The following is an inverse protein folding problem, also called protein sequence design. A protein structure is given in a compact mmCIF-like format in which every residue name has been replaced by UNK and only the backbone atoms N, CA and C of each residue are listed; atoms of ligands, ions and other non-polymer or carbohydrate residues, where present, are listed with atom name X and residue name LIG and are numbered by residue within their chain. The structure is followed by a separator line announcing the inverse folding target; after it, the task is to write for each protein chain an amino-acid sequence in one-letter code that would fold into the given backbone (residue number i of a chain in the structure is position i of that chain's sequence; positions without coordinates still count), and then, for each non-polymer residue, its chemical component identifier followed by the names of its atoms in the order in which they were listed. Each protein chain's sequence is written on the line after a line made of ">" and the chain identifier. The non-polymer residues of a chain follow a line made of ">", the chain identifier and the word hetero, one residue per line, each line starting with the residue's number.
data_IF_570664317194
#
_entry.id   IF_570664317194
#
_cell.length_a   1.000
_cell.length_b   1.000
_cell.length_c   1.000
_cell.angle_alpha   90.00
_cell.angle_beta   90.00
_cell.angle_gamma   90.00
#
_symmetry.space_group_name_H-M   'P 1'
#
loop_
_entity.id
_entity.type
_entity.pdbx_description
1 polymer ?
#
# COMPACT_ATOMS: atom_id res chain seq x y z
N UNK A 1 -15.98 29.97 16.97
CA UNK A 1 -14.49 30.07 17.22
C UNK A 1 -13.53 28.74 16.88
N UNK A 2 -13.42 29.13 15.27
CA UNK A 2 -12.68 28.11 14.77
C UNK A 2 -11.55 27.49 15.77
N UNK A 3 -11.38 25.94 16.06
CA UNK A 3 -9.65 25.99 16.99
C UNK A 3 -9.30 25.68 16.13
N UNK A 4 -8.19 26.27 16.29
CA UNK A 4 -6.90 25.72 14.93
C UNK A 4 -6.04 24.71 15.20
N UNK A 5 -6.07 24.65 14.17
CA UNK A 5 -5.73 23.00 13.57
C UNK A 5 -4.84 22.22 14.34
N UNK A 6 -4.61 21.23 15.03
CA UNK A 6 -3.74 20.72 15.55
C UNK A 6 -2.56 20.27 14.83
N UNK A 7 -1.98 20.82 13.81
CA UNK A 7 -1.34 20.19 12.65
C UNK A 7 -0.63 21.44 12.31
N UNK A 8 1.04 21.38 12.63
CA UNK A 8 1.32 22.57 12.27
C UNK A 8 2.19 22.50 11.01
N UNK A 9 2.41 23.48 10.19
CA UNK A 9 3.56 23.22 8.53
C UNK A 9 4.97 22.87 8.88
N UNK A 10 5.14 21.94 8.29
CA UNK A 10 6.14 21.59 7.90
C UNK A 10 7.43 22.37 7.25
N UNK A 11 8.88 22.76 7.98
CA UNK A 11 9.74 23.83 7.88
C UNK A 11 10.42 22.56 6.79
N UNK A 12 10.55 22.83 5.37
CA UNK A 12 11.16 22.01 4.47
C UNK A 12 12.17 22.31 4.15
N UNK A 13 13.22 21.45 4.41
CA UNK A 13 14.67 21.18 4.14
C UNK A 13 14.78 20.76 2.57
N UNK A 14 15.54 21.42 1.71
CA UNK A 14 15.37 20.84 0.51
C UNK A 14 16.22 19.84 -0.28
N UNK A 15 17.25 19.45 0.85
CA UNK A 15 17.96 18.27 0.13
C UNK A 15 17.23 16.55 0.00
N UNK A 16 16.13 16.43 0.22
CA UNK A 16 15.22 14.98 0.53
C UNK A 16 13.96 15.75 -0.19
N UNK A 17 13.28 16.70 -1.05
CA UNK A 17 12.53 16.65 -1.31
C UNK A 17 12.16 15.88 -2.77
N UNK A 18 10.61 15.64 -2.87
CA UNK A 18 10.17 15.18 -4.30
C UNK A 18 8.84 15.78 -4.40
N UNK A 19 8.38 16.39 -5.25
CA UNK A 19 7.53 16.97 -6.02
C UNK A 19 6.44 16.34 -6.79
N UNK A 20 4.95 15.43 -6.87
CA UNK A 20 4.73 14.82 -7.76
C UNK A 20 2.71 15.57 -8.01
N UNK A 21 2.71 16.27 -9.26
CA UNK A 21 2.00 17.46 -9.50
C UNK A 21 2.01 18.68 -8.48
N UNK A 22 1.04 18.72 -8.04
CA UNK A 22 0.35 20.02 -7.13
C UNK A 22 1.39 19.59 -5.39
N UNK A 23 1.14 18.44 -5.17
CA UNK A 23 1.74 18.04 -3.70
C UNK A 23 3.18 17.78 -3.48
N UNK A 24 3.71 18.18 -2.39
CA UNK A 24 4.92 18.53 -1.80
C UNK A 24 5.13 16.74 -0.82
N UNK A 25 6.24 16.06 -0.85
CA UNK A 25 6.84 15.05 -0.45
C UNK A 25 8.18 15.06 0.61
N UNK A 26 7.97 15.26 1.73
CA UNK A 26 8.78 15.28 2.81
C UNK A 26 9.29 13.66 3.35
N UNK A 27 10.21 13.19 3.34
CA UNK A 27 10.84 12.02 3.54
C UNK A 27 10.84 12.54 5.25
N UNK A 28 10.90 11.08 5.93
CA UNK A 28 11.77 10.58 7.87
C UNK A 28 10.93 11.80 8.30
N UNK A 29 9.76 11.98 8.31
CA UNK A 29 9.50 12.66 10.16
C UNK A 29 8.83 12.39 11.28
N UNK A 30 8.84 12.53 12.06
CA UNK A 30 8.21 12.23 13.34
C UNK A 30 7.05 12.34 13.45
N UNK A 31 6.29 12.18 14.02
CA UNK A 31 5.13 13.00 14.32
C UNK A 31 5.06 14.05 15.52
N UNK A 32 5.73 14.33 16.36
CA UNK A 32 5.74 15.51 17.02
C UNK A 32 6.20 16.24 16.16
N UNK A 33 6.61 16.06 15.22
CA UNK A 33 7.60 17.50 13.86
C UNK A 33 6.13 17.65 12.93
N UNK A 34 4.54 17.34 13.46
CA UNK A 34 3.73 17.51 12.34
C UNK A 34 2.33 18.04 13.17
N UNK A 35 2.74 17.97 14.70
CA UNK A 35 1.45 18.24 15.74
C UNK A 35 2.51 19.33 16.51
N UNK A 36 1.55 20.25 17.11
CA UNK A 36 1.60 21.46 17.64
C UNK A 36 1.71 20.96 19.26
N UNK A 37 0.27 20.79 19.34
CA UNK A 37 -0.54 20.94 20.82
C UNK A 37 -0.92 19.17 21.00
N UNK A 38 -1.38 18.37 22.05
CA UNK A 38 -1.98 17.36 22.78
C UNK A 38 -3.86 17.50 22.01
N UNK A 39 -4.44 17.24 21.05
CA UNK A 39 -5.47 17.20 21.43
C UNK A 39 -6.83 16.62 22.22
N UNK A 40 -8.04 17.32 22.62
CA UNK A 40 -8.58 16.42 23.53
C UNK A 40 -8.79 15.15 23.25
N UNK A 41 -9.26 14.82 24.16
CA UNK A 41 -9.98 12.80 24.03
C UNK A 41 -8.76 12.17 23.70
N UNK A 42 -7.62 12.76 23.89
CA UNK A 42 -6.43 11.65 23.83
C UNK A 42 -5.60 11.76 24.93
N UNK A 43 -4.93 10.53 26.10
CA UNK A 43 -4.98 10.27 26.83
C UNK A 43 -2.78 10.61 26.60
N UNK A 44 -2.34 11.40 27.96
CA UNK A 44 -0.72 11.54 27.73
C UNK A 44 0.17 10.22 27.36
N UNK A 45 -0.98 9.21 27.83
CA UNK A 45 0.25 7.51 26.74
C UNK A 45 -0.04 7.25 25.58
N UNK A 46 -1.17 8.03 25.34
CA UNK A 46 -1.10 7.34 24.12
C UNK A 46 -0.26 9.03 23.06
N UNK A 47 -0.22 9.98 23.57
CA UNK A 47 0.56 11.55 23.02
C UNK A 47 1.68 10.72 23.03
N UNK A 48 2.27 10.70 24.02
CA UNK A 48 3.59 10.49 24.11
C UNK A 48 4.46 9.56 23.23
N UNK A 49 3.50 8.33 23.28
CA UNK A 49 4.20 7.00 22.39
C UNK A 49 4.13 7.12 21.37
N UNK A 50 2.82 7.76 20.37
CA UNK A 50 2.67 8.23 18.81
C UNK A 50 3.56 8.91 18.48
N UNK A 51 3.41 10.50 19.63
CA UNK A 51 4.54 11.34 18.54
C UNK A 51 6.33 10.72 18.54
N UNK A 52 6.72 9.36 18.96
CA UNK A 52 8.16 9.10 18.88
C UNK A 52 7.87 8.12 17.28
N UNK A 53 6.64 7.92 17.04
CA UNK A 53 6.60 6.99 15.34
C UNK A 53 6.98 8.19 14.49
N UNK A 54 7.99 7.45 13.50
CA UNK A 54 8.47 7.91 12.09
C UNK A 54 7.45 7.68 11.10
N UNK A 55 7.32 8.42 10.41
CA UNK A 55 6.37 8.59 9.31
C UNK A 55 7.75 8.76 7.72
N UNK A 56 7.18 7.56 7.56
CA UNK A 56 8.75 7.51 6.18
C UNK A 56 8.33 8.78 4.95
N UNK A 57 7.07 8.74 4.81
CA UNK A 57 6.74 10.32 3.69
C UNK A 57 5.42 10.22 4.78
N UNK A 58 5.66 11.91 4.37
CA UNK A 58 4.49 12.93 4.63
C UNK A 58 4.79 13.96 3.59
N UNK A 59 2.88 13.84 3.12
CA UNK A 59 2.60 14.73 2.15
C UNK A 59 1.87 16.09 2.29
N UNK A 60 2.43 17.15 1.98
CA UNK A 60 1.82 18.57 2.61
C UNK A 60 1.37 19.37 1.19
N UNK A 61 0.32 19.94 1.82
CA UNK A 61 -0.37 20.84 0.84
C UNK A 61 0.67 22.18 0.53
N UNK A 62 0.87 22.16 -0.86
CA UNK A 62 1.70 23.13 -1.23
C UNK A 62 1.33 24.10 -0.54
N UNK A 63 0.44 25.11 -0.12
CA UNK A 63 -0.01 26.47 -0.21
C UNK A 63 0.47 26.59 1.42
N UNK A 64 -0.23 25.64 1.85
CA UNK A 64 -0.35 26.23 3.31
C UNK A 64 1.18 25.25 4.26
N UNK A 65 1.34 24.25 3.27
CA UNK A 65 2.63 23.11 4.55
C UNK A 65 1.73 22.83 5.09
N UNK A 66 1.21 22.31 5.31
CA UNK A 66 -0.04 21.64 6.61
C UNK A 66 0.01 20.12 5.83
N UNK A 67 0.50 18.98 6.84
CA UNK A 67 0.56 17.15 6.33
C UNK A 67 -1.10 17.32 6.09
N UNK A 68 -1.12 16.67 5.20
CA UNK A 68 -2.15 15.92 4.42
C UNK A 68 -2.63 14.81 4.66
N UNK A 69 -1.65 13.85 4.14
CA UNK A 69 -1.44 12.52 4.76
C UNK A 69 -0.05 12.02 5.50
N UNK A 70 0.04 11.19 6.19
CA UNK A 70 1.41 10.21 6.05
C UNK A 70 1.51 8.77 5.69
N UNK A 71 2.72 8.39 5.24
CA UNK A 71 2.89 7.14 4.97
C UNK A 71 3.98 5.91 5.33
N UNK A 72 3.57 4.78 5.74
CA UNK A 72 4.74 4.23 6.57
C UNK A 72 4.94 3.27 6.21
N UNK A 73 5.86 2.72 6.18
CA UNK A 73 6.47 1.27 5.50
C UNK A 73 6.86 0.29 6.25
N UNK A 74 6.81 -0.72 6.88
CA UNK A 74 6.87 -1.11 7.62
C UNK A 74 6.99 -2.94 7.18
N UNK A 75 7.69 -3.71 8.01
CA UNK A 75 8.32 -5.46 7.87
C UNK A 75 7.42 -5.80 9.07
N UNK A 76 6.76 -7.02 9.05
CA UNK A 76 6.07 -7.72 9.62
C UNK A 76 6.32 -7.84 11.12
N UNK A 77 7.74 -8.15 11.25
CA UNK A 77 8.67 -8.80 12.41
C UNK A 77 8.17 -7.12 13.68
N UNK A 78 8.05 -6.11 12.91
CA UNK A 78 8.25 -5.18 13.65
C UNK A 78 6.70 -4.60 13.97
N UNK A 79 5.76 -4.73 13.92
CA UNK A 79 4.54 -4.26 13.54
C UNK A 79 3.90 -4.74 15.12
N UNK A 80 3.79 -3.67 15.71
CA UNK A 80 2.93 -3.75 17.62
C UNK A 80 1.28 -3.20 17.17
N UNK A 81 0.39 -3.87 17.42
CA UNK A 81 -0.70 -3.61 17.04
C UNK A 81 -1.42 -2.25 18.19
N UNK A 82 -0.56 -2.40 19.18
CA UNK A 82 -1.01 -1.65 20.49
C UNK A 82 -0.56 0.07 19.84
N UNK A 83 0.79 -0.03 19.72
CA UNK A 83 1.31 1.34 19.11
C UNK A 83 0.25 1.64 17.64
N UNK A 84 0.11 0.83 16.89
CA UNK A 84 -0.78 0.91 15.64
C UNK A 84 -2.40 1.76 16.21
N UNK A 85 -2.90 1.10 17.41
CA UNK A 85 -4.19 1.79 18.00
C UNK A 85 -3.99 3.28 17.93
N UNK A 86 -3.01 3.13 18.71
CA UNK A 86 -2.50 4.38 19.67
C UNK A 86 -2.34 6.08 18.54
N UNK A 87 -1.79 5.16 17.13
CA UNK A 87 -1.08 5.99 16.15
C UNK A 87 -2.63 6.39 15.43
N UNK A 88 -3.53 5.77 15.46
CA UNK A 88 -4.65 5.80 14.71
C UNK A 88 -5.54 7.02 15.95
N UNK A 89 -5.48 6.43 16.99
CA UNK A 89 -6.05 7.13 17.78
C UNK A 89 -5.95 8.98 17.76
N UNK A 90 -4.38 9.46 17.71
CA UNK A 90 -3.67 10.43 17.74
C UNK A 90 -3.82 10.89 16.28
N UNK A 91 -3.65 10.41 15.24
CA UNK A 91 -4.05 10.90 13.77
C UNK A 91 -5.30 11.14 13.54
N UNK A 92 -6.56 10.51 14.01
CA UNK A 92 -7.81 10.85 13.93
C UNK A 92 -7.92 12.34 14.97
N UNK A 93 -7.24 12.32 15.51
CA UNK A 93 -7.69 13.52 16.64
C UNK A 93 -6.73 15.23 16.09
N UNK A 94 -5.90 14.47 15.23
CA UNK A 94 -5.23 15.57 14.81
C UNK A 94 -5.63 16.01 13.61
N UNK A 95 -6.72 15.11 12.91
CA UNK A 95 -7.15 14.97 11.77
C UNK A 95 -5.75 15.16 10.54
N UNK A 96 -4.90 14.03 11.11
CA UNK A 96 -3.91 13.85 9.73
C UNK A 96 -4.54 12.58 9.43
N UNK A 97 -4.58 12.67 8.26
CA UNK A 97 -4.84 11.23 7.41
C UNK A 97 -3.37 10.35 7.02
N UNK A 98 -3.51 8.74 7.67
CA UNK A 98 -2.45 8.32 7.52
C UNK A 98 -2.63 6.58 7.00
N UNK A 99 -1.37 6.15 6.34
CA UNK A 99 -1.46 4.73 5.85
C UNK A 99 -0.64 3.73 6.05
N UNK A 100 -0.47 2.65 6.23
CA UNK A 100 0.82 1.82 6.92
C UNK A 100 0.53 0.56 5.81
N UNK A 101 1.78 0.63 5.29
CA UNK A 101 2.01 -0.87 4.04
C UNK A 101 2.83 -1.67 4.83
N UNK A 102 2.73 -3.07 5.29
CA UNK A 102 3.25 -3.88 6.04
C UNK A 102 4.26 -4.89 4.96
N UNK A 103 5.02 -4.70 4.84
CA UNK A 103 5.52 -5.82 3.80
C UNK A 103 6.83 -6.27 3.87
N UNK A 104 7.64 -7.54 3.93
CA UNK A 104 8.81 -8.43 4.20
C UNK A 104 10.00 -7.44 3.61
N UNK A 105 9.18 -7.04 1.92
CA UNK A 105 10.40 -6.60 1.11
C UNK A 105 9.80 -4.91 0.48
N UNK A 106 8.56 -4.53 0.83
CA UNK A 106 8.31 -3.03 0.63
C UNK A 106 9.04 -2.42 1.37
N UNK A 107 9.85 -2.15 1.86
CA UNK A 107 10.22 -0.87 3.11
C UNK A 107 10.44 0.47 2.61
N UNK A 108 10.59 1.16 3.12
CA UNK A 108 11.51 2.49 2.65
C UNK A 108 11.94 2.90 2.00
N UNK A 109 12.00 2.06 0.80
CA UNK A 109 12.76 2.15 -0.18
C UNK A 109 12.27 3.24 -1.58
N UNK A 110 12.94 2.98 -2.86
CA UNK A 110 12.46 3.25 -4.20
C UNK A 110 11.03 3.08 -4.50
N UNK A 111 10.63 1.71 -3.77
CA UNK A 111 9.42 1.40 -3.79
C UNK A 111 7.99 2.21 -3.31
N UNK A 112 8.66 1.98 -2.19
CA UNK A 112 8.05 2.92 -1.34
C UNK A 112 7.60 4.27 -1.62
N UNK A 113 8.56 4.98 -1.95
CA UNK A 113 8.58 6.17 -3.48
C UNK A 113 7.40 6.26 -4.03
N UNK A 114 7.83 4.92 -5.18
CA UNK A 114 6.81 4.94 -6.15
C UNK A 114 5.15 5.00 -5.50
N UNK A 115 5.13 3.58 -4.64
CA UNK A 115 3.74 3.79 -3.90
C UNK A 115 3.39 4.92 -3.57
N UNK A 116 3.95 5.80 -3.04
CA UNK A 116 3.68 7.75 -2.39
C UNK A 116 2.93 8.34 -3.71
N UNK A 117 4.06 8.23 -5.35
CA UNK A 117 3.55 8.53 -6.27
C UNK A 117 1.87 7.96 -7.06
N UNK A 118 2.29 6.85 -6.45
CA UNK A 118 0.68 6.40 -7.47
C UNK A 118 -0.69 7.04 -6.15
N UNK A 119 -0.15 6.64 -4.99
CA UNK A 119 -1.61 7.20 -4.00
C UNK A 119 -1.58 8.59 -4.80
N UNK A 120 -1.01 9.18 -4.44
CA UNK A 120 -1.09 10.95 -5.32
C UNK A 120 -1.87 11.68 -6.91
N UNK A 121 -1.04 10.34 -7.63
CA UNK A 121 -1.99 10.17 -9.03
C UNK A 121 -3.47 9.70 -8.54
N UNK A 122 -3.70 8.51 -8.08
CA UNK A 122 -4.93 8.57 -7.91
C UNK A 122 -5.71 9.37 -7.36
N UNK A 123 -4.93 10.00 -6.18
CA UNK A 123 -6.14 11.08 -5.19
C UNK A 123 -6.51 12.28 -6.40
N UNK A 124 -5.36 12.46 -7.05
CA UNK A 124 -5.68 14.25 -7.82
C UNK A 124 -6.40 13.31 -8.97
N UNK A 125 -6.52 11.95 -9.63
CA UNK A 125 -7.47 11.55 -10.26
C UNK A 125 -8.66 11.41 -10.32
N UNK A 126 -9.31 10.83 -8.51
CA UNK A 126 -10.29 11.26 -7.96
C UNK A 126 -10.82 12.77 -7.90
N UNK A 127 -9.90 13.78 -7.33
CA UNK A 127 -10.49 14.97 -6.93
C UNK A 127 -10.98 15.66 -8.33
N UNK A 128 -9.99 15.35 -9.27
CA UNK A 128 -10.62 15.69 -10.91
C UNK A 128 -12.02 15.08 -11.56
N UNK A 129 -12.13 14.15 -10.82
CA UNK A 129 -13.18 12.97 -11.71
C UNK A 129 -14.70 13.45 -10.72
N UNK A 130 -14.71 13.64 -9.45
CA UNK A 130 -15.45 13.75 -8.30
C UNK A 130 -17.11 15.35 -8.99
N UNK A 131 -16.08 16.07 -9.98
CA UNK A 131 -17.18 16.58 -10.35
C UNK A 131 -18.04 16.55 -11.43
N UNK A 132 -17.61 15.11 -11.89
CA UNK A 132 -18.47 14.60 -12.87
C UNK A 132 -20.23 13.77 -12.08
N UNK A 133 -19.88 12.99 -11.26
CA UNK A 133 -20.63 12.36 -10.54
C UNK A 133 -22.55 12.35 -11.01
N UNK A 134 -22.54 13.52 -11.64
CA UNK A 134 -24.23 14.06 -12.40
C UNK A 134 -24.26 13.07 -13.55
N UNK A 135 -23.29 12.33 -13.86
CA UNK A 135 -23.21 11.38 -14.93
C UNK A 135 -23.39 9.71 -14.58
N UNK A 136 -24.63 9.32 -15.07
CA UNK A 136 -24.49 7.79 -15.16
C UNK A 136 -24.09 6.91 -16.04
N UNK A 137 -23.51 6.37 -16.50
CA UNK A 137 -22.84 5.39 -14.89
C UNK A 137 -21.63 6.15 -14.74
N UNK A 138 -21.29 6.03 -13.67
CA UNK A 138 -20.19 7.06 -13.24
C UNK A 138 -18.42 6.49 -14.70
N UNK A 139 -17.82 7.52 -14.15
CA UNK A 139 -16.60 7.15 -15.04
C UNK A 139 -15.59 5.66 -14.31
N UNK A 140 -14.62 5.49 -15.19
CA UNK A 140 -13.93 4.36 -14.67
C UNK A 140 -12.81 4.76 -13.38
N UNK A 141 -12.72 4.48 -11.87
CA UNK A 141 -11.91 4.50 -11.44
C UNK A 141 -10.40 4.83 -11.80
N UNK A 142 -9.73 5.22 -11.21
CA UNK A 142 -7.87 5.38 -11.58
C UNK A 142 -7.87 3.84 -11.98
N UNK A 143 -7.59 3.35 -10.82
CA UNK A 143 -7.16 1.55 -11.44
C UNK A 143 -7.95 1.03 -12.31
N UNK A 144 -8.98 1.54 -12.45
CA UNK A 144 -9.90 0.83 -13.62
C UNK A 144 -9.56 1.20 -15.23
N UNK A 145 -8.59 1.75 -15.28
CA UNK A 145 -8.64 2.39 -17.23
C UNK A 145 -7.60 0.95 -17.67
N UNK A 146 -8.59 1.08 -18.82
CA UNK A 146 -7.72 -0.20 -19.68
C UNK A 146 -7.33 0.42 -20.88
N UNK A 147 -5.99 -0.22 -20.79
CA UNK A 147 -5.02 0.14 -21.95
C UNK A 147 -4.42 -0.72 -22.32
N UNK A 148 -3.55 -0.80 -23.08
CA UNK A 148 -2.27 -1.73 -23.68
C UNK A 148 -1.22 -1.97 -22.63
N UNK A 149 -0.98 -2.64 -21.79
CA UNK A 149 0.14 -3.28 -21.17
C UNK A 149 1.62 -3.56 -22.20
N UNK A 150 2.37 -3.89 -21.44
CA UNK A 150 3.85 -3.27 -21.72
C UNK A 150 4.14 -5.30 -22.30
N UNK A 151 3.31 -6.24 -22.04
CA UNK A 151 3.42 -7.50 -22.70
C UNK A 151 2.11 -8.10 -23.84
N UNK A 152 1.83 -6.91 -24.38
CA UNK A 152 0.78 -6.52 -25.49
C UNK A 152 -0.36 -7.16 -25.20
N UNK A 153 -1.03 -7.28 -24.24
CA UNK A 153 -2.60 -7.77 -23.57
C UNK A 153 -3.23 -6.38 -23.41
N UNK A 154 -4.33 -6.12 -23.41
CA UNK A 154 -4.96 -5.37 -22.58
C UNK A 154 -5.34 -5.53 -21.22
N UNK A 155 -5.15 -4.52 -20.52
CA UNK A 155 -5.41 -4.80 -18.96
C UNK A 155 -5.07 -3.29 -18.23
N UNK A 156 -5.44 -2.84 -17.13
CA UNK A 156 -5.50 -1.95 -16.26
C UNK A 156 -4.09 -1.44 -16.10
N UNK A 157 -3.94 -0.41 -16.82
CA UNK A 157 -2.60 0.86 -17.34
C UNK A 157 -1.93 0.93 -16.02
N UNK A 158 -3.18 1.66 -14.95
CA UNK A 158 -1.96 1.93 -13.83
C UNK A 158 -2.64 1.23 -12.46
N UNK A 159 -2.20 -0.44 -12.70
CA UNK A 159 -2.21 -1.15 -12.08
C UNK A 159 -0.57 -1.06 -11.53
N UNK A 160 -0.43 -1.31 -10.36
CA UNK A 160 0.66 -1.49 -9.58
C UNK A 160 1.65 -2.56 -10.09
N UNK A 161 0.89 -3.85 -10.20
CA UNK A 161 0.94 -5.19 -10.81
C UNK A 161 1.94 -4.92 -12.17
N UNK A 162 1.71 -4.13 -13.10
CA UNK A 162 2.21 -3.59 -14.45
C UNK A 162 3.37 -3.75 -14.51
N UNK A 163 4.27 -3.16 -13.65
CA UNK A 163 5.58 -3.48 -13.73
C UNK A 163 6.31 -4.99 -12.98
N UNK A 164 5.61 -5.55 -12.19
CA UNK A 164 6.02 -7.01 -11.96
C UNK A 164 5.72 -7.61 -12.98
N UNK A 165 4.32 -7.67 -13.77
CA UNK A 165 4.40 -8.99 -14.79
C UNK A 165 5.67 -8.86 -16.19
N UNK A 166 6.29 -7.58 -16.05
CA UNK A 166 7.23 -7.22 -16.73
C UNK A 166 8.65 -8.30 -16.38
N UNK A 167 8.10 -8.41 -15.19
CA UNK A 167 9.47 -8.88 -14.11
C UNK A 167 9.26 -10.71 -14.31
N UNK A 168 7.98 -11.04 -14.31
CA UNK A 168 7.59 -12.20 -14.80
C UNK A 168 7.47 -12.91 -15.87
N UNK A 169 7.13 -11.75 -16.75
CA UNK A 169 7.27 -12.79 -18.61
C UNK A 169 8.98 -12.64 -18.45
N UNK A 170 10.10 -11.91 -17.82
CA UNK A 170 11.43 -12.28 -17.70
C UNK A 170 12.00 -13.41 -17.56
N UNK A 171 11.61 -13.77 -15.84
CA UNK A 171 11.33 -14.58 -15.38
C UNK A 171 11.03 -16.23 -15.80
N UNK A 172 10.06 -16.04 -16.34
CA UNK A 172 9.48 -17.25 -17.32
C UNK A 172 9.84 -17.29 -18.67
N UNK A 173 11.24 -15.98 -19.54
CA UNK A 173 11.89 -16.56 -20.33
C UNK A 173 13.28 -16.93 -20.05
N UNK A 174 13.47 -16.47 -18.77
CA UNK A 174 15.01 -17.12 -18.13
C UNK A 174 14.46 -18.50 -17.73
N UNK A 175 13.09 -19.35 -17.55
CA UNK A 175 12.74 -20.63 -16.68
C UNK A 175 12.62 -21.04 -15.61
N UNK A 176 12.74 -19.53 -14.92
CA UNK A 176 12.96 -19.31 -13.47
C UNK A 176 11.14 -19.73 -12.92
N UNK A 177 10.17 -19.51 -13.77
CA UNK A 177 8.93 -19.81 -13.81
C UNK A 177 8.15 -20.37 -14.43
N UNK A 178 7.24 -21.38 -13.72
CA UNK A 178 6.30 -22.46 -14.86
C UNK A 178 5.92 -21.47 -15.27
N UNK A 179 4.94 -20.36 -15.31
CA UNK A 179 4.61 -19.51 -16.44
C UNK A 179 4.73 -18.43 -15.79
N UNK A 180 4.20 -16.90 -16.78
CA UNK A 180 4.45 -16.17 -16.38
C UNK A 180 3.09 -15.06 -15.69
N UNK A 181 2.06 -15.74 -14.86
CA UNK A 181 1.04 -15.72 -14.63
C UNK A 181 1.18 -15.23 -12.77
N UNK A 182 1.25 -14.02 -12.74
CA UNK A 182 1.09 -13.70 -11.26
C UNK A 182 -0.56 -13.53 -10.68
N UNK A 183 -0.70 -14.05 -9.85
CA UNK A 183 -2.30 -14.76 -9.32
C UNK A 183 -2.17 -13.53 -7.82
N UNK A 184 -3.56 -13.14 -7.65
CA UNK A 184 -3.60 -12.55 -6.45
C UNK A 184 -5.24 -12.83 -5.70
N UNK A 185 -5.30 -12.25 -4.74
CA UNK A 185 -6.71 -12.18 -3.97
C UNK A 185 -6.53 -10.94 -2.99
N UNK A 186 -7.05 -10.49 -2.68
CA UNK A 186 -7.73 -9.49 -1.80
C UNK A 186 -8.47 -10.24 -0.20
N UNK A 187 -8.43 -9.60 0.93
CA UNK A 187 -9.36 -9.60 1.77
C UNK A 187 -9.61 -7.98 2.65
N UNK A 188 -10.68 -7.52 3.04
CA UNK A 188 -10.68 -6.65 4.20
C UNK A 188 -11.19 -7.26 5.49
N UNK A 189 -9.69 -7.18 6.47
CA UNK A 189 -10.27 -7.81 8.04
C UNK A 189 -11.57 -7.17 8.77
N UNK A 190 -11.86 -7.58 9.44
CA UNK A 190 -13.17 -6.82 10.45
C UNK A 190 -12.74 -5.55 10.97
N UNK A 191 -11.42 -5.72 11.50
CA UNK A 191 -10.78 -4.25 11.85
C UNK A 191 -10.31 -3.70 10.83
N UNK A 192 -10.55 -3.71 9.59
CA UNK A 192 -10.67 -2.58 8.45
C UNK A 192 -9.56 -2.90 8.12
N UNK A 193 -8.34 -3.29 7.87
CA UNK A 193 -7.27 -3.97 7.68
C UNK A 193 -7.59 -4.16 6.31
N UNK A 194 -6.82 -3.78 4.92
CA UNK A 194 -6.72 -4.37 3.96
C UNK A 194 -5.79 -5.56 4.12
N UNK A 195 -5.98 -6.65 3.21
CA UNK A 195 -4.65 -8.03 3.27
C UNK A 195 -4.66 -8.50 1.77
N UNK A 196 -3.80 -8.03 1.14
CA UNK A 196 -3.35 -8.32 -0.47
C UNK A 196 -2.66 -9.53 -0.36
N UNK A 197 -2.85 -10.64 -1.02
CA UNK A 197 -1.82 -11.77 -1.51
C UNK A 197 -1.49 -11.92 -3.11
N UNK A 198 -0.41 -12.12 -3.11
CA UNK A 198 -0.03 -12.57 -4.63
C UNK A 198 1.48 -13.55 -5.24
N UNK A 199 1.08 -14.64 -6.07
CA UNK A 199 1.65 -15.36 -5.81
C UNK A 199 2.14 -16.08 -7.76
N UNK A 200 3.40 -16.69 -7.74
CA UNK A 200 3.70 -17.17 -8.95
C UNK A 200 4.41 -18.65 -8.48
N UNK A 201 4.29 -19.13 -9.87
CA UNK A 201 4.33 -20.74 -9.80
C UNK A 201 5.70 -20.91 -10.14
N UNK A 202 6.77 -21.94 -10.02
CA UNK A 202 8.18 -21.84 -10.06
C UNK A 202 8.25 -23.70 -10.97
N UNK A 203 9.13 -23.83 -11.18
CA UNK A 203 9.58 -25.07 -11.52
C UNK A 203 9.67 -26.25 -10.64
N UNK A 204 9.21 -26.89 -10.95
CA UNK A 204 8.66 -28.46 -10.07
C UNK A 204 7.46 -28.25 -8.67
N UNK A 205 7.02 -27.20 -8.95
CA UNK A 205 5.28 -26.72 -8.31
C UNK A 205 5.55 -26.04 -7.25
N UNK A 206 6.94 -25.23 -6.51
CA UNK A 206 7.23 -24.58 -5.84
C UNK A 206 6.25 -23.28 -6.21
N UNK A 207 6.02 -22.41 -5.62
CA UNK A 207 5.76 -21.61 -4.97
C UNK A 207 6.39 -19.94 -4.42
N UNK A 208 6.49 -18.86 -4.97
CA UNK A 208 6.51 -17.79 -4.26
C UNK A 208 5.21 -16.87 -3.87
N UNK A 209 4.85 -16.93 -2.34
CA UNK A 209 3.93 -16.20 -1.87
C UNK A 209 4.60 -15.02 -1.49
N UNK A 210 3.80 -13.37 -1.63
CA UNK A 210 4.17 -12.39 -0.96
C UNK A 210 2.71 -11.72 -0.29
N UNK A 211 2.66 -11.25 0.24
CA UNK A 211 1.99 -10.59 1.37
C UNK A 211 1.84 -9.16 1.82
N UNK A 212 0.72 -8.63 1.59
CA UNK A 212 0.85 -6.73 2.02
C UNK A 212 -0.12 -6.79 2.99
N UNK A 213 -0.53 -6.03 3.85
CA UNK A 213 -1.30 -5.71 5.03
C UNK A 213 -1.45 -3.84 4.31
N UNK A 214 -2.69 -3.45 4.41
CA UNK A 214 -2.80 -1.90 4.66
C UNK A 214 -3.41 -1.73 5.65
N UNK A 215 -3.28 -1.16 7.11
CA UNK A 215 -3.46 -0.38 7.49
C UNK A 215 -4.05 1.01 7.73
N UNK A 216 -5.18 1.82 7.60
CA UNK A 216 -5.35 3.16 6.87
C UNK A 216 -6.09 3.59 8.61
N UNK A 217 -6.03 5.45 8.24
CA UNK A 217 -6.71 5.87 9.46
C UNK A 217 -7.21 7.04 8.13
N UNK A 218 -8.39 6.87 8.14
CA UNK A 218 -9.26 8.74 7.17
C UNK A 218 -8.77 8.42 6.10
N UNK A 219 -7.79 7.70 5.21
CA UNK A 219 -6.91 8.33 4.41
C UNK A 219 -8.05 7.56 3.17
N UNK A 220 -8.20 8.12 2.09
CA UNK A 220 -9.18 7.88 0.85
C UNK A 220 -8.19 8.46 -0.28
N UNK A 221 -7.69 7.39 -1.00
CA UNK A 221 -6.89 7.92 -2.56
C UNK A 221 -7.83 7.94 -3.82
N UNK A 222 -8.94 7.21 -3.33
CA UNK A 222 -9.74 6.52 -4.77
C UNK A 222 -9.68 5.21 -5.63
N UNK A 223 -8.93 4.49 -4.68
CA UNK A 223 -8.31 3.23 -4.93
C UNK A 223 -9.28 2.19 -3.45
N UNK A 224 -9.82 1.27 -3.41
CA UNK A 224 -10.29 0.31 -2.49
C UNK A 224 -9.22 -0.01 -2.44
N UNK A 225 -8.90 0.14 -0.87
CA UNK A 225 -7.31 -0.46 -0.08
C UNK A 225 -7.15 -2.10 -0.06
N UNK A 226 -8.32 -2.74 -0.25
CA UNK A 226 -7.89 -4.18 -0.49
C UNK A 226 -7.47 -4.89 -2.10
N UNK A 227 -7.80 -3.60 -3.05
CA UNK A 227 -7.54 -3.39 -4.15
C UNK A 227 -6.04 -3.15 -4.21
N UNK A 228 -5.79 -2.18 -3.16
CA UNK A 228 -4.20 -1.98 -3.62
C UNK A 228 -3.27 -2.74 -2.82
N UNK A 229 -3.75 -3.24 -1.65
CA UNK A 229 -3.26 -4.64 -1.16
C UNK A 229 -2.88 -5.50 -2.21
N UNK A 230 -3.73 -6.18 -3.09
CA UNK A 230 -3.27 -7.07 -3.81
C UNK A 230 -2.49 -6.50 -5.21
N UNK A 231 -2.31 -5.64 -5.76
CA UNK A 231 -1.53 -4.22 -6.50
C UNK A 231 -0.02 -4.72 -6.09
N UNK A 232 0.04 -4.13 -4.47
CA UNK A 232 1.58 -3.77 -4.06
C UNK A 232 1.99 -5.83 -3.73
N UNK A 233 1.08 -6.60 -3.42
CA UNK A 233 1.42 -7.91 -3.37
C UNK A 233 1.85 -8.23 -5.01
N UNK A 234 1.59 -7.82 -5.77
CA UNK A 234 2.21 -8.52 -7.16
C UNK A 234 3.53 -7.82 -7.36
N UNK A 235 3.51 -6.42 -7.02
CA UNK A 235 4.72 -5.18 -7.09
C UNK A 235 5.73 -5.91 -6.20
N UNK A 236 5.72 -6.43 -4.86
CA UNK A 236 6.38 -7.48 -3.70
C UNK A 236 7.00 -8.42 -4.25
N UNK A 237 6.18 -9.45 -5.62
CA UNK A 237 6.70 -10.49 -6.51
C UNK A 237 7.44 -10.17 -7.10
N UNK A 238 7.11 -8.94 -8.06
CA UNK A 238 7.88 -8.98 -9.11
C UNK A 238 9.75 -8.02 -8.23
N UNK A 239 9.57 -7.74 -7.30
CA UNK A 239 10.65 -7.09 -6.61
C UNK A 239 11.11 -8.78 -5.75
N UNK A 240 11.00 -9.41 -5.89
CA UNK A 240 11.66 -10.78 -5.60
C UNK A 240 12.15 -11.31 -6.69
N UNK A 241 11.40 -11.49 -8.17
CA UNK A 241 11.96 -11.93 -9.17
C UNK A 241 13.35 -11.44 -9.66
N UNK A 242 13.27 -9.60 -9.46
CA UNK A 242 14.84 -9.38 -9.68
C UNK A 242 15.72 -9.76 -8.95
N UNK A 243 15.44 -10.33 -7.68
CA UNK A 243 16.58 -11.17 -6.98
C UNK A 243 16.91 -12.16 -6.39
N UNK A 244 16.01 -13.21 -7.18
CA UNK A 244 16.52 -15.01 -7.30
C UNK A 244 17.83 -14.93 -6.83
N UNK A 245 18.57 -14.37 -8.18
CA UNK A 245 20.33 -14.58 -8.03
C UNK A 245 21.01 -14.43 -6.55
N UNK A 246 20.20 -13.34 -5.45
CA UNK A 246 21.30 -12.71 -4.78
C UNK A 246 20.28 -13.10 -3.43
N UNK A 247 19.11 -13.43 -3.45
CA UNK A 247 18.77 -13.49 -1.88
C UNK A 247 17.43 -14.65 -2.47
N UNK A 248 17.80 -16.18 -2.33
CA UNK A 248 16.92 -16.65 -2.32
C UNK A 248 15.77 -16.46 -1.25
N UNK A 249 14.51 -16.33 -2.14
CA UNK A 249 12.99 -16.43 -1.06
C UNK A 249 12.64 -17.62 -0.46
N UNK A 250 11.71 -17.48 0.73
CA UNK A 250 11.11 -18.96 0.92
C UNK A 250 9.64 -19.15 -0.01
N UNK A 251 10.43 -20.67 -0.58
CA UNK A 251 9.58 -21.30 -1.41
C UNK A 251 8.70 -22.07 -0.67
N UNK A 252 7.35 -22.27 -0.92
CA UNK A 252 6.51 -23.03 -0.44
C UNK A 252 6.02 -24.12 -1.46
N UNK A 253 5.91 -25.40 -1.05
CA UNK A 253 5.15 -26.01 -1.45
C UNK A 253 3.48 -25.95 -1.54
N UNK A 254 3.13 -26.58 -2.62
CA UNK A 254 1.33 -26.34 -2.80
C UNK A 254 0.94 -26.54 -1.61
N UNK A 255 1.46 -27.74 -1.03
CA UNK A 255 0.42 -27.64 0.11
C UNK A 255 0.53 -26.97 1.58
N UNK A 256 1.96 -26.15 1.42
CA UNK A 256 1.90 -25.47 2.46
C UNK A 256 0.85 -23.82 1.91
N UNK A 257 0.87 -23.50 0.63
CA UNK A 257 0.43 -22.41 0.00
C UNK A 257 -1.34 -22.83 0.57
N UNK A 258 -1.40 -23.95 0.20
CA UNK A 258 -3.09 -24.48 0.25
C UNK A 258 -3.36 -24.10 2.30
N UNK A 259 -2.52 -24.59 2.91
CA UNK A 259 -2.54 -24.47 4.04
C UNK A 259 -2.30 -23.22 4.51
N UNK A 260 -1.92 -22.06 3.81
CA UNK A 260 -1.97 -20.77 4.19
C UNK A 260 -3.10 -20.46 3.82
N UNK A 261 -3.93 -20.80 2.45
CA UNK A 261 -5.11 -19.99 2.09
C UNK A 261 -6.23 -20.73 3.43
N UNK A 262 -6.46 -22.00 3.45
CA UNK A 262 -7.44 -22.46 4.40
C UNK A 262 -7.19 -21.72 5.72
N UNK A 263 -6.33 -21.33 6.57
CA UNK A 263 -6.10 -20.39 7.82
C UNK A 263 -6.43 -19.16 7.15
N UNK A 264 -6.39 -18.36 6.13
CA UNK A 264 -6.91 -17.13 5.77
C UNK A 264 -8.61 -17.24 5.57
N UNK A 265 -9.23 -18.62 4.75
CA UNK A 265 -10.46 -18.92 4.78
C UNK A 265 -10.99 -19.01 5.94
N UNK A 266 -10.28 -19.58 6.82
CA UNK A 266 -11.17 -19.95 8.27
C UNK A 266 -11.56 -18.80 8.90
N UNK A 267 -10.46 -17.50 8.50
CA UNK A 267 -11.15 -15.83 9.23
C UNK A 267 -11.75 -15.04 7.78
N UNK A 268 -12.07 -15.70 7.14
CA UNK A 268 -13.15 -15.14 5.97
C UNK A 268 -13.82 -16.25 5.42
N UNK A 269 -14.90 -17.08 5.85
CA UNK A 269 -15.59 -18.21 5.07
C UNK A 269 -16.27 -18.04 3.64
N UNK A 270 -16.06 -16.66 3.66
CA UNK A 270 -16.98 -16.12 1.90
C UNK A 270 -15.80 -15.97 0.76
N UNK A 271 -14.03 -15.81 1.56
CA UNK A 271 -13.22 -16.42 -0.04
C UNK A 271 -13.93 -17.43 -0.84
N UNK A 272 -13.62 -17.72 -1.56
CA UNK A 272 -13.27 -18.41 -3.01
C UNK A 272 -12.33 -18.82 -3.08
N UNK A 273 -11.89 -20.16 -3.12
CA UNK A 273 -10.39 -20.50 -3.55
C UNK A 273 -10.01 -20.47 -4.62
N UNK A 274 -8.87 -19.41 -4.78
CA UNK A 274 -8.51 -19.62 -5.94
C UNK A 274 -7.69 -20.51 -6.83
N UNK A 275 -7.61 -21.51 -6.06
CA UNK A 275 -6.56 -22.87 -6.42
C UNK A 275 -7.05 -23.81 -6.96
N UNK A 276 -8.68 -23.80 -7.22
CA UNK A 276 -9.25 -24.80 -7.80
C UNK A 276 -9.97 -24.19 -9.01
N UNK A 277 -9.20 -23.06 -9.54
CA UNK A 277 -9.82 -22.67 -10.96
C UNK A 277 -9.38 -23.23 -11.85
N UNK A 278 -10.12 -24.13 -13.18
CA UNK A 278 -9.15 -25.19 -13.99
C UNK A 278 -9.12 -24.07 -14.85
N UNK A 279 -7.95 -23.78 -15.57
CA UNK A 279 -7.66 -23.13 -16.40
C UNK A 279 -8.28 -23.45 -18.15
#
# INVERSE_FOLDING_TARGET
>A
MSTPSPLRPVVTAEEQLFARGRWVVQPDRRLSQLVARRPEGVSPNQWNTALRTRCDFVVLDPDTRLPVFAAQFADPAGVDERLDRMLAAVCGAVGLEWVRVVSPILGATTQARRTVEYLLDARAFRDATAFDDAVEPPGPGFRDIVGRLPDGRDGFVNDLSALARAAAVDAYVGRDLADPIIRGLHVTMPDGVAEGWAWVELPEGRHLLERVQIGSHGFDCGVALDRLAEDLAALAVGERLKRLDTTPPVWLSRDDLCRAYDRLQARHPALTSPFFVPL
#
